data_IF_622191145597
#
_entry.id   IF_622191145597
#
_cell.length_a   1.000
_cell.length_b   1.000
_cell.length_c   1.000
_cell.angle_alpha   90.00
_cell.angle_beta   90.00
_cell.angle_gamma   90.00
#
_symmetry.space_group_name_H-M   'P 1'
#
loop_
_entity.id
_entity.type
_entity.pdbx_description
1 polymer ?
#
# COMPACT_ATOMS: atom_id res chain seq x y z
N UNK A 1 -4.72 9.54 0.37
CA UNK A 1 -3.30 11.13 0.48
C UNK A 1 -2.01 10.79 0.23
N UNK A 2 -0.93 11.42 -1.04
CA UNK A 2 0.38 11.15 -0.45
C UNK A 2 1.14 12.26 -0.12
N UNK A 3 2.70 12.51 0.23
CA UNK A 3 3.23 13.28 0.47
C UNK A 3 3.68 14.17 -1.07
N UNK A 4 3.37 15.29 -0.79
CA UNK A 4 3.82 15.95 -2.47
C UNK A 4 5.20 16.51 -2.69
N UNK A 5 6.27 15.76 -2.01
CA UNK A 5 7.69 16.23 -2.94
C UNK A 5 8.39 14.56 -2.69
N UNK A 6 9.37 14.20 -3.65
CA UNK A 6 9.52 12.49 -4.17
C UNK A 6 11.02 12.70 -2.72
N UNK A 7 10.71 11.51 -2.06
CA UNK A 7 11.62 10.86 -1.31
C UNK A 7 12.69 10.00 -2.04
N UNK A 8 13.68 10.13 -1.59
CA UNK A 8 15.20 9.59 -2.11
C UNK A 8 15.50 8.46 -0.80
N UNK A 9 14.52 7.04 -1.96
CA UNK A 9 15.14 6.12 -1.15
C UNK A 9 16.01 5.18 -1.16
N UNK A 10 16.95 5.35 -2.43
CA UNK A 10 17.69 4.47 -2.71
C UNK A 10 18.74 5.56 -3.86
N UNK A 11 20.55 5.26 -3.66
CA UNK A 11 20.87 5.81 -4.61
C UNK A 11 21.99 5.05 -4.96
N UNK A 12 22.27 5.20 -6.60
CA UNK A 12 23.19 4.29 -7.36
C UNK A 12 24.61 5.02 -7.80
N UNK A 13 25.10 5.72 -7.06
CA UNK A 13 26.51 6.24 -6.94
C UNK A 13 27.41 5.52 -7.43
N UNK A 14 28.36 5.11 -8.79
CA UNK A 14 29.76 4.40 -8.89
C UNK A 14 29.68 3.20 -8.62
N UNK A 15 28.14 2.22 -8.94
CA UNK A 15 28.40 1.02 -8.64
C UNK A 15 27.85 0.38 -7.06
N UNK A 16 28.28 1.39 -6.40
CA UNK A 16 27.45 1.25 -4.90
C UNK A 16 26.02 1.36 -5.21
N UNK A 17 25.00 0.56 -4.39
CA UNK A 17 23.36 0.61 -4.20
C UNK A 17 23.67 1.41 -2.45
N UNK A 18 23.41 2.46 -2.33
CA UNK A 18 22.83 3.39 -0.87
C UNK A 18 21.60 3.10 -0.80
N UNK A 19 21.16 2.89 0.77
CA UNK A 19 19.53 2.66 0.92
C UNK A 19 19.49 3.35 2.18
N UNK A 20 18.49 4.17 1.97
CA UNK A 20 18.12 5.55 3.24
C UNK A 20 17.26 4.35 3.96
N UNK A 21 17.12 4.61 5.34
CA UNK A 21 16.75 4.53 6.37
C UNK A 21 15.68 5.30 6.76
N UNK A 22 13.90 4.60 6.92
CA UNK A 22 13.28 5.90 7.46
C UNK A 22 12.00 5.03 8.74
N UNK A 23 11.66 5.85 9.21
CA UNK A 23 10.44 5.99 10.22
C UNK A 23 9.40 6.85 10.05
N UNK A 24 8.26 6.40 10.10
CA UNK A 24 7.15 6.63 9.94
C UNK A 24 6.12 6.38 10.96
N UNK A 25 5.11 7.33 11.69
CA UNK A 25 4.52 7.55 12.74
C UNK A 25 3.12 8.02 12.33
N UNK A 26 1.61 6.88 12.38
CA UNK A 26 0.95 7.66 12.23
C UNK A 26 -0.22 7.00 13.32
N UNK A 27 -1.11 8.13 13.38
CA UNK A 27 -2.18 7.46 14.40
C UNK A 27 -3.66 7.77 13.51
N UNK A 28 -4.19 7.20 13.64
CA UNK A 28 -5.51 6.68 12.75
C UNK A 28 -6.74 5.83 13.75
N UNK A 29 -7.59 5.82 13.18
CA UNK A 29 -8.97 5.27 14.01
C UNK A 29 -10.04 4.67 12.72
N UNK A 30 -10.16 3.12 13.19
CA UNK A 30 -11.00 3.13 12.30
C UNK A 30 -12.60 2.50 13.00
N UNK A 31 -13.44 3.28 12.57
CA UNK A 31 -14.39 3.46 13.58
C UNK A 31 -16.01 2.27 12.92
N UNK A 32 -16.03 1.90 13.20
CA UNK A 32 -17.32 0.66 13.11
C UNK A 32 -18.89 1.42 12.82
N UNK A 33 -19.66 1.50 12.04
CA UNK A 33 -20.69 2.56 12.67
C UNK A 33 -21.76 1.30 12.40
N UNK A 34 -23.40 1.88 13.44
CA UNK A 34 -24.19 0.62 13.26
C UNK A 34 -23.96 -1.11 13.88
N UNK A 35 -23.15 -0.92 15.02
CA UNK A 35 -23.05 -2.41 15.37
C UNK A 35 -22.52 -3.51 14.73
N UNK A 36 -21.78 -3.33 13.27
CA UNK A 36 -21.58 -4.13 12.50
C UNK A 36 -20.13 -4.68 12.68
N UNK A 37 -19.85 -5.97 13.00
CA UNK A 37 -18.42 -6.63 13.62
C UNK A 37 -17.90 -7.08 12.61
N UNK A 38 -17.96 -6.15 11.09
CA UNK A 38 -16.97 -6.08 10.25
C UNK A 38 -17.36 -5.41 9.07
N UNK A 39 -16.46 -4.49 9.20
CA UNK A 39 -16.43 -3.30 7.91
C UNK A 39 -15.49 -3.54 6.93
N UNK A 40 -15.30 -3.72 5.37
CA UNK A 40 -13.87 -3.50 4.72
C UNK A 40 -13.75 -1.90 4.67
N UNK A 41 -12.62 -1.71 3.74
CA UNK A 41 -11.51 -2.79 3.33
C UNK A 41 -10.30 -2.65 4.05
N UNK A 42 -10.76 -1.40 4.74
CA UNK A 42 -9.13 -1.23 5.46
C UNK A 42 -8.17 0.14 5.33
N UNK A 43 -6.99 -0.02 5.31
CA UNK A 43 -6.03 0.90 5.17
C UNK A 43 -4.60 0.46 5.08
N UNK A 44 -3.83 1.22 3.85
CA UNK A 44 -2.93 0.90 3.72
C UNK A 44 -1.34 2.07 3.59
N UNK A 45 -0.46 1.81 4.28
CA UNK A 45 0.80 2.49 3.75
C UNK A 45 1.62 2.23 2.69
N UNK A 46 1.85 3.01 1.90
CA UNK A 46 2.94 1.78 0.61
C UNK A 46 4.03 3.30 0.36
N UNK A 47 4.66 2.89 0.07
CA UNK A 47 5.96 3.36 -0.80
C UNK A 47 5.77 2.78 -2.63
N UNK A 48 5.61 4.13 -3.25
CA UNK A 48 5.69 4.04 -4.39
C UNK A 48 6.64 4.75 -5.56
N UNK A 49 6.77 5.31 -7.15
CA UNK A 49 6.96 5.63 -7.39
C UNK A 49 6.31 7.21 -7.39
N UNK A 50 7.11 8.46 -7.91
CA UNK A 50 6.67 9.90 -7.63
C UNK A 50 7.23 10.18 -9.39
N UNK A 51 6.10 11.10 -10.10
CA UNK A 51 4.73 10.52 -9.54
C UNK A 51 3.70 9.78 -9.29
N UNK A 52 3.35 9.13 -8.06
CA UNK A 52 2.18 8.24 -7.83
C UNK A 52 1.04 8.88 -8.42
N UNK A 53 0.44 7.41 -9.34
CA UNK A 53 -0.86 7.10 -9.81
C UNK A 53 -1.83 5.87 -9.17
N UNK A 54 -2.88 6.39 -9.34
CA UNK A 54 -4.15 5.35 -8.51
C UNK A 54 -4.28 4.20 -9.80
N UNK A 55 -3.70 2.86 -9.88
CA UNK A 55 -3.95 2.04 -10.57
C UNK A 55 -5.91 1.86 -11.12
N UNK A 56 -6.09 1.68 -12.45
CA UNK A 56 -7.25 1.46 -12.96
C UNK A 56 -7.96 0.10 -11.64
N UNK A 57 -9.55 0.07 -11.81
CA UNK A 57 -9.77 -1.42 -11.05
C UNK A 57 -9.57 -1.49 -9.89
N UNK A 58 -8.96 -0.54 -8.81
CA UNK A 58 -7.99 -0.49 -7.76
C UNK A 58 -8.91 -0.38 -6.27
N UNK A 59 -10.48 -0.33 -6.93
CA UNK A 59 -11.38 -0.23 -5.43
C UNK A 59 -11.08 -1.62 -4.64
N UNK A 60 -11.88 -0.91 -3.42
CA UNK A 60 -12.42 -2.10 -2.50
C UNK A 60 -11.08 -2.53 -1.95
N UNK A 61 -11.25 -4.29 -1.66
CA UNK A 61 -10.19 -4.82 -1.12
C UNK A 61 -8.89 -4.52 -1.62
N UNK A 62 -8.32 -3.93 -2.57
CA UNK A 62 -6.51 -3.73 -3.33
C UNK A 62 -6.33 -2.26 -2.56
N UNK A 63 -7.30 -1.22 -1.96
CA UNK A 63 -6.73 -0.53 -1.09
C UNK A 63 -5.85 0.85 -2.55
N UNK A 64 -6.47 0.60 -3.84
CA UNK A 64 -6.25 2.04 -4.64
C UNK A 64 -4.39 2.06 -5.07
N UNK A 65 -4.25 0.39 -4.62
CA UNK A 65 -2.64 0.40 -4.82
C UNK A 65 -2.52 -1.06 -5.87
N UNK A 66 -2.94 -1.88 -5.75
CA UNK A 66 -3.02 -3.10 -6.92
C UNK A 66 -4.55 -2.50 -7.85
N UNK A 67 -4.48 -2.99 -9.22
CA UNK A 67 -5.42 -3.34 -10.16
C UNK A 67 -5.56 -4.89 -9.84
N UNK A 68 -6.97 -4.91 -10.57
CA UNK A 68 -7.66 -6.23 -10.89
C UNK A 68 -7.54 -6.56 -12.02
N UNK A 69 -7.17 -5.85 -12.97
CA UNK A 69 -6.63 -5.96 -13.97
C UNK A 69 -5.37 -6.75 -14.53
N UNK A 70 -4.47 -6.67 -13.87
CA UNK A 70 -2.94 -7.07 -14.26
C UNK A 70 -2.53 -8.11 -13.44
N UNK A 71 -2.54 -9.33 -14.09
CA UNK A 71 -2.27 -11.09 -14.02
C UNK A 71 -1.20 -10.76 -14.34
N UNK A 72 -0.31 -10.03 -14.36
CA UNK A 72 0.95 -9.59 -14.78
C UNK A 72 1.88 -9.41 -13.58
N UNK A 73 3.04 -10.41 -13.62
CA UNK A 73 4.04 -10.26 -12.10
C UNK A 73 4.70 -9.11 -12.42
N UNK A 74 3.99 -7.93 -12.25
CA UNK A 74 5.39 -6.23 -12.24
C UNK A 74 5.40 -6.45 -10.76
N UNK A 75 5.32 -7.23 -10.21
CA UNK A 75 5.35 -7.25 -8.62
C UNK A 75 6.82 -6.76 -8.41
N UNK A 76 7.57 -5.46 -8.70
CA UNK A 76 8.79 -5.25 -8.13
C UNK A 76 8.10 -4.67 -6.84
N UNK A 77 8.67 -5.74 -5.55
CA UNK A 77 8.11 -5.71 -3.99
C UNK A 77 7.88 -4.25 -3.90
N UNK A 78 6.64 -3.55 -4.02
CA UNK A 78 6.42 -2.41 -3.43
C UNK A 78 6.42 -2.95 -1.73
N UNK A 79 7.29 -2.22 -1.30
CA UNK A 79 7.04 -3.13 0.64
C UNK A 79 5.50 -1.63 0.99
N UNK A 80 4.80 -2.88 1.43
CA UNK A 80 3.06 -2.47 2.11
C UNK A 80 3.37 -2.80 3.55
N UNK A 81 2.55 -2.04 4.11
CA UNK A 81 2.30 -2.41 5.12
C UNK A 81 0.76 -2.43 5.65
N UNK A 82 -0.20 -3.06 5.27
CA UNK A 82 -1.93 -3.31 5.42
C UNK A 82 -2.64 -3.57 6.80
N UNK A 83 -3.40 -2.91 6.74
CA UNK A 83 -4.50 -3.05 8.19
C UNK A 83 -5.65 -3.08 7.21
N UNK A 84 -6.14 -5.01 7.93
CA UNK A 84 -7.52 -5.38 7.39
C UNK A 84 -8.15 -5.13 8.50
N UNK A 85 -9.26 -4.41 8.36
CA UNK A 85 -10.69 -4.45 9.36
C UNK A 85 -11.43 -6.02 9.58
N UNK A 86 -11.13 -6.30 8.35
CA UNK A 86 -11.82 -7.47 8.06
C UNK A 86 -10.74 -9.15 7.57
N UNK A 87 -11.19 -10.63 7.80
CA UNK A 87 -10.44 -11.73 7.46
C UNK A 87 -11.13 -11.85 6.26
N UNK A 88 -10.48 -11.94 4.83
CA UNK A 88 -11.50 -12.38 3.85
C UNK A 88 -10.70 -13.93 3.51
N UNK A 89 -11.61 -15.06 4.07
CA UNK A 89 -11.22 -16.17 3.56
C UNK A 89 -10.85 -16.35 2.09
N UNK A 90 -10.93 -15.99 1.09
CA UNK A 90 -10.81 -16.09 -0.47
C UNK A 90 -9.50 -15.16 -1.27
N UNK A 91 -8.64 -14.59 -0.44
CA UNK A 91 -7.48 -14.51 -0.66
C UNK A 91 -6.19 -15.04 0.09
N UNK A 92 -6.45 -16.09 1.37
CA UNK A 92 -5.52 -16.65 2.50
C UNK A 92 -5.23 -17.59 1.94
N UNK A 93 -5.24 -17.87 0.80
CA UNK A 93 -4.46 -19.23 0.18
C UNK A 93 -3.77 -18.80 -1.18
N UNK A 94 -2.07 -18.49 0.05
CA UNK A 94 -0.48 -18.39 -0.66
C UNK A 94 -0.07 -18.47 1.00
#
# INVERSE_FOLDING_TARGET
MTYAHPVQLYDQASGRTEVASFSTSLTFTISLINNVTCRGDGMAFFLDSYPSKVPPKSAGGNLGFASEETTTVDGRGQPRLRLRSCRRPSYDSA
#
